data_IF_537412587861
#
_entry.id   IF_537412587861
#
_cell.length_a   1.000
_cell.length_b   1.000
_cell.length_c   1.000
_cell.angle_alpha   90.00
_cell.angle_beta   90.00
_cell.angle_gamma   90.00
#
_symmetry.space_group_name_H-M   'P 1'
#
loop_
_entity.id
_entity.type
_entity.pdbx_description
1 polymer ?
#
# COMPACT_ATOMS: atom_id res chain seq x y z
N UNK A 1 13.49 12.00 7.77
CA UNK A 1 11.84 11.44 7.04
C UNK A 1 10.89 11.91 7.87
N UNK A 2 10.71 12.33 9.12
CA UNK A 2 9.55 13.13 10.03
C UNK A 2 9.09 14.35 9.06
N UNK A 3 10.00 14.33 8.13
CA UNK A 3 9.01 16.13 7.62
C UNK A 3 8.25 15.45 6.42
N UNK A 4 8.13 14.35 5.87
CA UNK A 4 8.00 13.36 4.65
C UNK A 4 6.57 12.92 4.69
N UNK A 5 6.13 12.46 6.26
CA UNK A 5 5.55 11.40 6.60
C UNK A 5 4.30 11.92 7.26
N UNK A 6 4.09 13.49 6.52
CA UNK A 6 2.72 14.18 7.02
C UNK A 6 1.26 14.20 6.07
N UNK A 7 0.53 14.29 6.52
CA UNK A 7 -0.73 13.56 5.92
C UNK A 7 -1.03 14.73 4.41
N UNK A 8 -0.76 15.78 4.31
CA UNK A 8 -0.71 16.39 3.19
C UNK A 8 0.74 15.88 1.76
N UNK A 9 1.75 15.43 2.49
CA UNK A 9 2.94 15.34 1.85
C UNK A 9 2.42 13.57 1.49
N UNK A 10 1.91 12.96 2.30
CA UNK A 10 0.97 11.61 1.79
C UNK A 10 0.19 11.80 0.87
N UNK A 11 -0.87 12.80 1.01
CA UNK A 11 -2.03 13.23 -0.60
C UNK A 11 -0.68 13.77 -1.49
N UNK A 12 -0.08 14.19 -1.95
CA UNK A 12 0.74 14.65 -3.02
C UNK A 12 1.45 13.55 -3.24
N UNK A 13 2.14 12.97 -2.96
CA UNK A 13 2.65 11.34 -2.83
C UNK A 13 1.59 10.60 -3.64
N UNK A 14 0.04 10.34 -2.96
CA UNK A 14 -0.95 9.58 -3.57
C UNK A 14 -1.06 10.01 -4.57
N UNK A 15 -1.56 11.21 -5.09
CA UNK A 15 -1.61 11.62 -6.16
C UNK A 15 -0.48 11.77 -7.24
N UNK A 16 0.46 11.91 -7.12
CA UNK A 16 1.81 11.85 -7.90
C UNK A 16 1.85 10.12 -8.55
N UNK A 17 1.58 9.29 -7.28
CA UNK A 17 1.69 7.63 -7.75
C UNK A 17 0.76 7.15 -8.45
N UNK A 18 -0.83 8.02 -7.96
CA UNK A 18 -1.72 7.47 -8.64
C UNK A 18 -1.80 7.51 -10.54
N UNK A 19 -1.66 9.11 -10.60
CA UNK A 19 -1.26 9.69 -11.91
C UNK A 19 -0.26 8.72 -12.42
N UNK A 20 1.11 8.63 -11.85
CA UNK A 20 2.07 7.30 -12.98
C UNK A 20 1.86 6.29 -13.58
N UNK A 21 0.90 5.58 -11.64
CA UNK A 21 0.28 4.19 -12.09
C UNK A 21 -0.57 4.46 -12.92
N UNK A 22 -1.60 5.02 -13.24
CA UNK A 22 -2.16 5.09 -14.75
C UNK A 22 -1.85 5.34 -16.04
N UNK A 23 -0.82 6.08 -15.73
CA UNK A 23 0.00 6.22 -17.27
C UNK A 23 1.01 5.07 -17.56
N UNK A 24 1.37 3.97 -16.59
CA UNK A 24 2.25 2.51 -16.55
C UNK A 24 0.87 1.64 -17.57
N UNK A 25 -0.13 2.29 -16.77
CA UNK A 25 -0.93 1.07 -17.58
C UNK A 25 -1.84 1.50 -18.91
N UNK A 26 -1.28 2.45 -19.42
CA UNK A 26 -1.52 2.75 -21.10
C UNK A 26 -0.44 2.81 -21.56
N UNK A 27 1.00 3.01 -21.14
CA UNK A 27 1.99 2.65 -21.94
C UNK A 27 3.20 1.74 -21.84
N UNK A 28 3.11 0.72 -20.43
CA UNK A 28 3.62 -0.27 -20.07
C UNK A 28 2.82 -0.93 -19.59
N UNK A 29 2.23 -2.50 -19.82
CA UNK A 29 1.26 -2.89 -19.70
C UNK A 29 1.53 -3.53 -18.39
N UNK A 30 2.47 -3.90 -18.80
CA UNK A 30 3.34 -5.17 -17.12
C UNK A 30 3.92 -4.73 -16.02
N UNK A 31 4.07 -3.35 -16.35
CA UNK A 31 4.26 -2.25 -15.18
C UNK A 31 2.85 -1.84 -14.58
N UNK A 32 2.19 -1.48 -15.46
CA UNK A 32 0.70 -1.06 -14.87
C UNK A 32 -0.22 -2.19 -13.82
N UNK A 33 0.08 -3.60 -14.72
CA UNK A 33 -0.42 -4.93 -13.82
C UNK A 33 0.18 -5.18 -12.44
N UNK A 34 1.58 -4.66 -12.37
CA UNK A 34 2.66 -5.11 -11.29
C UNK A 34 1.74 -3.73 -10.53
N UNK A 35 1.59 -2.55 -10.59
CA UNK A 35 1.27 -1.44 -9.61
C UNK A 35 -0.03 -1.46 -9.55
N UNK A 36 -1.03 -2.68 -9.86
CA UNK A 36 -2.51 -2.89 -9.72
C UNK A 36 -2.67 -3.72 -8.63
N UNK A 37 -1.26 -4.68 -8.73
CA UNK A 37 -1.67 -5.97 -7.09
C UNK A 37 -1.67 -5.85 -6.28
N UNK A 38 -2.26 -6.52 -5.13
CA UNK A 38 -2.76 -6.01 -3.81
C UNK A 38 -1.25 -5.58 -3.02
N UNK A 39 -0.73 -6.78 -3.23
CA UNK A 39 1.08 -6.78 -3.16
C UNK A 39 1.51 -5.41 -2.67
N UNK A 40 1.28 -4.63 -3.99
CA UNK A 40 2.52 -3.05 -3.89
C UNK A 40 1.57 -2.30 -2.95
N UNK A 41 0.25 -2.38 -2.55
CA UNK A 41 -0.48 -1.73 -1.70
C UNK A 41 -0.12 -1.99 -0.43
N UNK A 42 -0.04 -3.01 -0.13
CA UNK A 42 0.48 -4.12 1.23
C UNK A 42 1.74 -3.28 1.62
N UNK A 43 2.55 -3.25 0.62
CA UNK A 43 4.05 -2.69 0.67
C UNK A 43 4.29 -1.59 1.45
N UNK A 44 3.12 -0.47 0.51
CA UNK A 44 3.24 0.71 0.48
C UNK A 44 2.77 1.38 1.86
N UNK A 45 1.39 0.51 2.43
CA UNK A 45 0.69 0.93 3.38
C UNK A 45 2.02 0.35 4.79
N UNK A 46 2.65 -0.47 4.56
CA UNK A 46 3.22 -1.39 5.48
C UNK A 46 4.34 -0.43 5.58
N UNK A 47 5.13 0.41 4.66
CA UNK A 47 6.10 1.33 5.06
C UNK A 47 5.76 2.30 5.07
N UNK A 48 4.78 2.85 4.92
CA UNK A 48 4.16 4.23 5.67
C UNK A 48 3.82 4.23 7.01
N UNK A 49 3.03 2.95 7.76
CA UNK A 49 2.83 2.49 8.95
C UNK A 49 4.53 2.10 9.55
N UNK A 50 4.99 1.34 9.03
CA UNK A 50 6.38 1.47 10.23
C UNK A 50 7.52 2.51 10.24
N UNK A 51 7.52 3.10 8.95
CA UNK A 51 7.92 4.46 9.26
C UNK A 51 7.33 5.54 10.20
N UNK A 52 6.09 5.54 10.24
CA UNK A 52 5.29 6.75 10.75
C UNK A 52 5.69 6.89 12.42
N UNK A 53 6.01 8.29 13.21
CA UNK A 53 6.61 8.08 14.50
C UNK A 53 5.38 7.41 15.54
N UNK A 54 3.90 7.41 15.06
CA UNK A 54 2.90 7.09 16.29
C UNK A 54 1.83 6.01 15.77
N UNK A 55 1.08 5.37 16.10
CA UNK A 55 0.08 4.42 15.82
C UNK A 55 -0.94 5.61 14.99
N UNK A 56 -1.62 6.32 15.74
CA UNK A 56 -2.25 7.48 14.97
C UNK A 56 -1.88 8.50 13.98
N UNK A 57 -0.08 8.48 13.60
CA UNK A 57 0.11 8.87 12.32
C UNK A 57 0.37 8.01 11.15
N UNK A 58 0.27 6.24 11.64
CA UNK A 58 0.23 5.44 10.48
C UNK A 58 -1.18 5.95 9.74
N UNK A 59 -2.36 6.05 10.94
CA UNK A 59 -3.20 5.43 10.45
C UNK A 59 -3.53 7.01 9.68
N UNK A 60 -3.27 8.32 9.99
CA UNK A 60 -3.65 9.70 9.43
C UNK A 60 -2.72 9.42 8.49
N UNK A 61 -1.82 9.10 8.19
CA UNK A 61 -0.84 9.02 6.51
C UNK A 61 -1.29 8.29 5.52
N UNK A 62 -1.51 7.00 6.20
CA UNK A 62 -2.12 6.20 5.00
C UNK A 62 -3.21 6.46 4.48
N UNK A 63 -4.75 7.36 4.92
CA UNK A 63 -5.63 7.11 3.89
C UNK A 63 -5.23 8.95 3.32
N UNK A 64 -4.95 9.57 3.34
CA UNK A 64 -4.69 10.60 2.24
C UNK A 64 -4.21 10.01 1.14
N UNK A 65 -2.70 9.03 1.62
CA UNK A 65 -1.97 9.05 0.31
C UNK A 65 -3.01 7.82 -0.51
N UNK A 66 -4.05 7.12 0.19
CA UNK A 66 -4.89 5.51 -0.56
C UNK A 66 -5.97 6.60 -1.37
N UNK A 67 -6.29 7.45 -0.62
CA UNK A 67 -7.84 8.52 -1.52
C UNK A 67 -6.72 9.60 -3.21
N UNK A 68 -5.60 10.11 -2.36
CA UNK A 68 -5.04 10.58 -3.35
C UNK A 68 -4.87 9.64 -4.46
N UNK A 69 -4.41 8.61 -4.44
CA UNK A 69 -3.67 8.11 -5.45
C UNK A 69 -5.18 7.33 -6.03
N UNK A 70 -5.83 7.23 -5.39
CA UNK A 70 -7.43 6.56 -5.79
C UNK A 70 -7.66 7.53 -7.20
N UNK A 71 -8.05 8.67 -6.29
CA UNK A 71 -8.78 10.06 -7.03
C UNK A 71 -7.78 10.35 -8.51
N UNK A 72 -6.50 10.25 -8.64
CA UNK A 72 -5.92 10.76 -9.82
C UNK A 72 -5.67 9.58 -10.78
N UNK A 73 -5.76 8.14 -10.08
CA UNK A 73 -5.70 7.44 -10.46
C UNK A 73 -6.96 6.96 -12.26
N UNK A 74 -7.85 7.20 -11.52
CA UNK A 74 -9.48 7.40 -11.92
C UNK A 74 -10.12 8.47 -12.90
N UNK A 75 -9.46 9.45 -12.03
CA UNK A 75 -9.53 10.86 -12.84
C UNK A 75 -8.72 10.49 -14.50
N UNK A 76 -7.67 10.57 -14.53
CA UNK A 76 -6.74 9.69 -15.39
C UNK A 76 -7.38 8.41 -16.52
N UNK A 77 -7.87 7.68 -15.19
CA UNK A 77 -8.51 6.39 -16.41
C UNK A 77 -9.95 7.35 -16.98
N UNK A 78 -10.70 8.14 -16.45
CA UNK A 78 -11.79 8.98 -17.25
C UNK A 78 -11.35 9.41 -18.30
N UNK A 79 -10.57 10.45 -18.52
CA UNK A 79 -9.71 11.23 -19.84
C UNK A 79 -8.99 10.53 -20.75
N UNK A 80 -8.54 9.04 -20.05
CA UNK A 80 -7.74 8.25 -20.94
C UNK A 80 -8.80 7.67 -21.82
N UNK A 81 -10.48 8.11 -21.03
CA UNK A 81 -11.24 6.88 -21.59
C UNK A 81 -11.00 5.22 -21.49
N UNK A 82 -10.69 4.94 -19.77
CA UNK A 82 -10.24 3.62 -19.46
C UNK A 82 -11.32 3.39 -18.88
N UNK A 83 -12.34 1.61 -19.28
CA UNK A 83 -13.35 1.39 -18.77
C UNK A 83 -13.52 0.41 -17.49
N UNK A 84 -13.73 1.11 -16.55
CA UNK A 84 -13.41 0.82 -15.17
C UNK A 84 -14.65 -0.10 -14.61
N UNK A 85 -15.06 -1.28 -13.90
CA UNK A 85 -16.23 -1.69 -13.08
C UNK A 85 -16.69 -0.65 -12.10
N UNK A 86 -17.97 -0.64 -11.86
CA UNK A 86 -17.99 0.05 -10.63
C UNK A 86 -18.05 -0.99 -9.70
N UNK A 87 -18.02 -1.95 -9.44
CA UNK A 87 -17.20 -2.61 -8.09
C UNK A 87 -15.87 -2.66 -7.99
N UNK A 88 -15.62 -2.11 -8.77
CA UNK A 88 -13.90 -2.32 -8.95
C UNK A 88 -13.65 -1.05 -7.99
N UNK A 89 -14.07 0.11 -8.30
CA UNK A 89 -13.78 1.59 -7.80
C UNK A 89 -14.30 1.54 -6.31
N UNK A 90 -15.64 0.81 -6.22
CA UNK A 90 -16.21 0.83 -4.87
C UNK A 90 -15.47 -0.24 -4.10
N UNK A 91 -14.97 -1.62 -4.35
CA UNK A 91 -14.01 -2.36 -3.69
C UNK A 91 -12.53 -1.74 -3.25
N UNK A 92 -11.97 -0.99 -4.48
CA UNK A 92 -11.00 0.16 -3.52
C UNK A 92 -10.96 1.16 -2.93
N UNK A 93 -12.27 1.78 -2.89
CA UNK A 93 -12.71 2.86 -2.64
C UNK A 93 -12.44 2.38 -0.43
N UNK A 94 -13.38 0.67 -0.41
CA UNK A 94 -13.76 0.81 0.38
C UNK A 94 -12.72 0.19 1.54
N UNK A 95 -11.55 -0.40 0.17
CA UNK A 95 -10.60 -0.86 0.76
C UNK A 95 -9.42 0.31 1.66
N UNK A 96 -9.09 1.47 0.52
CA UNK A 96 -8.72 2.74 0.95
C UNK A 96 -9.57 2.85 2.58
N UNK A 97 -10.71 3.00 2.51
CA UNK A 97 -11.37 3.56 3.60
C UNK A 97 -10.65 2.39 5.14
N UNK A 98 -10.53 1.60 4.95
CA UNK A 98 -10.03 0.55 5.61
C UNK A 98 -8.68 0.63 6.23
N UNK A 99 -7.71 0.96 5.27
CA UNK A 99 -6.56 1.33 5.56
C UNK A 99 -5.51 1.70 6.68
N UNK A 100 -6.77 3.07 7.23
CA UNK A 100 -6.29 3.33 8.42
C UNK A 100 -6.38 2.25 10.03
N UNK A 101 -7.05 1.51 10.08
CA UNK A 101 -7.06 0.24 11.20
C UNK A 101 -5.98 -0.33 11.00
N UNK A 102 -5.60 -0.77 9.37
CA UNK A 102 -4.68 -1.75 8.80
C UNK A 102 -3.21 -1.29 9.59
N UNK A 103 -3.18 -0.11 9.20
CA UNK A 103 -2.12 0.79 8.78
C UNK A 103 -1.49 1.14 10.72
N UNK A 104 -2.71 0.99 11.35
CA UNK A 104 -2.18 0.90 13.05
C UNK A 104 -1.91 -0.24 13.32
N UNK A 105 -2.41 -1.50 12.57
CA UNK A 105 -2.14 -2.93 13.23
C UNK A 105 -0.72 -3.04 12.49
N UNK A 106 -0.34 -2.70 11.20
CA UNK A 106 1.29 -2.71 10.70
C UNK A 106 2.18 -2.33 11.54
N UNK A 107 1.71 -0.66 12.24
CA UNK A 107 3.07 0.09 12.82
C UNK A 107 3.29 -0.97 14.07
N UNK A 108 2.65 -1.79 14.94
CA UNK A 108 2.94 -2.75 15.50
C UNK A 108 3.68 -3.84 15.19
N UNK A 109 3.57 -4.02 13.75
CA UNK A 109 4.95 -5.15 13.17
C UNK A 109 6.20 -4.34 14.09
N UNK A 110 6.58 -3.66 14.22
CA UNK A 110 8.28 -3.09 14.61
C UNK A 110 8.14 -3.00 16.52
N UNK A 111 7.14 -3.37 16.80
CA UNK A 111 6.97 -3.78 18.14
C UNK A 111 8.07 -4.70 19.06
N UNK A 112 8.97 -4.65 20.32
CA UNK A 112 9.04 -5.46 20.52
C UNK A 112 8.52 -6.99 21.12
N UNK A 113 8.38 -8.11 20.92
CA UNK A 113 8.34 -9.32 21.76
C UNK A 113 7.32 -10.00 20.37
N UNK A 114 6.09 -11.00 21.41
CA UNK A 114 5.64 -11.98 19.83
C UNK A 114 4.66 -11.22 19.54
N UNK A 115 3.85 -10.55 19.62
CA UNK A 115 3.11 -9.78 18.95
C UNK A 115 3.31 -8.85 17.48
N UNK A 116 4.54 -8.32 17.87
CA UNK A 116 4.96 -7.83 16.35
C UNK A 116 5.42 -8.75 15.47
N UNK A 117 6.08 -9.91 15.72
CA UNK A 117 5.86 -10.87 15.11
C UNK A 117 5.02 -11.66 14.20
N UNK A 118 4.13 -11.85 15.48
CA UNK A 118 2.66 -12.43 14.87
C UNK A 118 1.93 -11.58 14.03
N UNK A 119 2.13 -9.74 13.97
CA UNK A 119 1.85 -8.81 12.87
C UNK A 119 2.07 -9.31 11.68
N UNK A 120 3.71 -9.02 11.52
CA UNK A 120 4.49 -9.25 10.78
C UNK A 120 4.07 -10.74 9.57
N UNK A 121 4.28 -11.40 10.26
CA UNK A 121 3.48 -13.05 9.61
C UNK A 121 2.25 -12.85 8.71
N UNK A 122 1.14 -12.30 9.51
CA UNK A 122 0.17 -11.68 9.41
C UNK A 122 -0.27 -10.70 8.33
N UNK A 123 0.59 -9.71 7.84
CA UNK A 123 0.44 -8.96 6.69
C UNK A 123 1.36 -9.53 5.69
N UNK A 124 2.70 -10.39 5.68
CA UNK A 124 2.82 -11.02 4.67
C UNK A 124 1.65 -12.48 4.15
N UNK A 125 1.14 -12.46 5.34
CA UNK A 125 0.24 -14.12 5.03
C UNK A 125 -0.83 -12.86 4.12
N UNK A 126 -1.24 -12.13 4.63
CA UNK A 126 -2.53 -10.80 4.22
C UNK A 126 -1.83 -10.48 2.54
N UNK A 127 -1.14 -10.13 2.41
CA UNK A 127 -0.19 -9.88 0.72
C UNK A 127 -0.26 -11.42 0.04
N UNK A 128 0.05 -12.70 0.20
CA UNK A 128 -0.10 -13.53 -0.52
C UNK A 128 -1.39 -13.64 -0.91
N UNK A 129 -2.10 -14.26 0.55
CA UNK A 129 -3.27 -14.71 -0.32
C UNK A 129 -4.16 -13.95 -0.91
N UNK A 130 -4.55 -12.35 -0.40
CA UNK A 130 -5.15 -11.48 -1.17
C UNK A 130 -5.06 -11.18 -2.38
N UNK A 131 -3.25 -11.72 -2.76
CA UNK A 131 -3.13 -11.33 -3.75
C UNK A 131 -3.26 -12.26 -5.18
N UNK A 132 -3.25 -13.71 -4.17
CA UNK A 132 -3.76 -14.89 -4.98
C UNK A 132 -5.17 -14.74 -5.43
N UNK A 133 -6.03 -14.34 -4.14
CA UNK A 133 -7.77 -14.35 -4.32
C UNK A 133 -8.22 -13.57 -5.37
N UNK A 134 -7.32 -12.41 -5.20
CA UNK A 134 -8.28 -11.29 -6.59
C UNK A 134 -7.30 -11.45 -7.97
N UNK A 135 -5.82 -12.16 -7.96
CA UNK A 135 -5.14 -11.68 -9.14
C UNK A 135 -4.62 -13.19 -9.87
N UNK A 136 -5.24 -14.46 -9.24
CA UNK A 136 -5.06 -15.95 -9.25
C UNK A 136 -3.14 -16.20 -9.11
N UNK A 137 -2.62 -16.35 -10.50
CA UNK A 137 -0.87 -17.25 -10.11
C UNK A 137 -0.21 -16.46 -9.08
N UNK A 138 1.10 -17.03 -8.40
CA UNK A 138 2.00 -16.39 -8.22
C UNK A 138 2.68 -16.24 -9.70
N UNK A 139 2.87 -14.89 -9.66
CA UNK A 139 3.51 -14.24 -10.79
C UNK A 139 5.30 -13.61 -10.08
N UNK A 140 6.69 -13.92 -10.59
CA UNK A 140 7.57 -13.12 -10.11
C UNK A 140 7.76 -12.26 -9.54
N UNK A 141 6.91 -11.15 -9.97
CA UNK A 141 7.18 -9.64 -9.23
C UNK A 141 5.98 -9.96 -7.75
N UNK A 142 5.27 -10.43 -7.70
CA UNK A 142 5.12 -10.78 -6.76
C UNK A 142 5.40 -11.16 -5.12
N UNK A 143 6.63 -12.11 -6.06
CA UNK A 143 7.15 -13.05 -5.14
C UNK A 143 8.52 -11.71 -4.66
N UNK A 144 8.95 -11.05 -5.56
CA UNK A 144 9.81 -10.29 -5.78
C UNK A 144 9.27 -9.17 -4.67
N UNK A 145 7.88 -8.42 -4.56
CA UNK A 145 7.20 -7.55 -3.86
C UNK A 145 6.98 -8.33 -2.27
N UNK A 146 6.72 -9.12 -2.04
CA UNK A 146 6.90 -10.36 -0.60
C UNK A 146 8.19 -10.55 -0.02
N UNK A 147 9.25 -10.96 -0.86
CA UNK A 147 10.47 -10.95 -0.28
C UNK A 147 10.61 -9.32 0.15
N UNK A 148 10.73 -8.28 -0.65
CA UNK A 148 11.41 -6.95 -0.14
C UNK A 148 9.94 -6.67 1.38
N UNK A 149 9.17 -7.34 1.48
CA UNK A 149 8.11 -7.09 2.36
C UNK A 149 8.76 -7.37 3.83
N UNK A 150 8.76 -9.16 3.29
CA UNK A 150 9.33 -9.85 4.52
C UNK A 150 10.93 -9.50 5.09
N UNK A 151 11.66 -8.60 4.12
CA UNK A 151 12.97 -7.81 4.42
C UNK A 151 12.45 -6.91 5.26
N UNK A 152 12.23 -5.57 4.78
CA UNK A 152 11.31 -4.66 5.47
C UNK A 152 10.68 -5.15 7.22
N UNK A 153 9.76 -6.15 6.72
CA UNK A 153 9.44 -6.59 7.87
C UNK A 153 10.04 -7.38 9.46
N UNK A 154 11.21 -8.29 8.86
CA UNK A 154 11.63 -8.93 10.09
C UNK A 154 13.03 -8.69 9.93
N UNK A 155 14.10 -8.03 8.83
CA UNK A 155 15.52 -8.03 9.08
C UNK A 155 16.20 -6.26 9.43
N UNK A 156 15.03 -5.54 8.56
CA UNK A 156 15.27 -3.93 8.37
C UNK A 156 14.72 -3.53 10.40
N UNK A 157 15.81 -2.88 11.04
CA UNK A 157 15.39 -2.78 12.31
C UNK A 157 15.37 -1.16 11.50
N UNK A 158 14.21 -0.84 11.83
CA UNK A 158 13.65 0.98 11.69
C UNK A 158 13.68 1.72 13.92
N UNK A 159 14.88 2.75 13.56
CA UNK A 159 14.73 3.26 14.73
C UNK A 159 14.11 4.40 14.66
N UNK A 160 12.36 3.81 15.77
CA UNK A 160 11.69 5.09 16.19
C UNK A 160 12.51 5.59 17.44
N UNK A 161 13.10 6.86 17.48
CA UNK A 161 12.74 8.00 18.32
C UNK A 161 10.98 7.72 18.99
N UNK A 162 11.31 7.00 19.55
CA UNK A 162 10.00 7.64 21.11
C UNK A 162 10.58 9.06 21.56
#
# INVERSE_FOLDING_TARGET
MRKLLNPFSMLVCGLVIGTAARLMDIYCENLGEIFSQMSVWILLGTLIAIYSPTKKAAALNILPFCLGMLLTYYAVAIISHGVYGRSFIIGWTVFALCTPVLAWFAWMAKQPGALGKLVSVGIVLASVVLNFLMFGDPDIFNILINLVLIYFLFFKKIRRNA
#
